data_IF_445762960731
#
_entry.id   IF_445762960731
#
_cell.length_a   1.000
_cell.length_b   1.000
_cell.length_c   1.000
_cell.angle_alpha   90.00
_cell.angle_beta   90.00
_cell.angle_gamma   90.00
#
_symmetry.space_group_name_H-M   'P 1'
#
loop_
_entity.id
_entity.type
_entity.pdbx_description
1 polymer ?
#
# COMPACT_ATOMS: atom_id res chain seq x y z
N UNK A 1 -39.80 2.69 -41.63
CA UNK A 1 -38.69 2.56 -42.71
C UNK A 1 -39.10 2.73 -44.16
N UNK A 2 -37.93 3.09 -44.76
CA UNK A 2 -37.42 3.54 -45.93
C UNK A 2 -37.50 5.37 -46.13
N UNK A 3 -36.23 6.01 -45.47
CA UNK A 3 -36.23 7.20 -45.67
C UNK A 3 -34.79 7.51 -45.39
N UNK A 4 -34.05 7.87 -46.20
CA UNK A 4 -32.52 8.66 -46.41
C UNK A 4 -31.27 7.33 -46.43
N UNK A 5 -31.29 6.82 -47.29
CA UNK A 5 -29.53 6.70 -47.74
C UNK A 5 -29.73 6.67 -49.29
N UNK A 6 -30.20 8.00 -49.85
CA UNK A 6 -30.02 8.43 -50.93
C UNK A 6 -28.55 9.74 -51.26
N UNK A 7 -28.04 9.70 -50.06
CA UNK A 7 -26.86 10.69 -50.16
C UNK A 7 -25.64 9.61 -50.32
N UNK A 8 -25.78 8.73 -49.98
CA UNK A 8 -24.12 7.90 -49.76
C UNK A 8 -23.58 7.45 -50.82
N UNK A 9 -24.26 7.54 -52.14
CA UNK A 9 -23.33 7.32 -53.19
C UNK A 9 -22.75 8.49 -53.70
N UNK A 10 -23.04 9.76 -52.72
CA UNK A 10 -22.80 11.16 -52.91
C UNK A 10 -21.58 11.68 -52.07
N UNK A 11 -21.90 10.82 -50.85
CA UNK A 11 -20.62 10.95 -49.61
C UNK A 11 -19.09 10.03 -49.71
N UNK A 12 -19.60 8.87 -50.48
CA UNK A 12 -18.50 8.07 -51.06
C UNK A 12 -17.37 8.97 -52.51
N UNK A 13 -18.44 9.12 -53.36
CA UNK A 13 -17.71 9.70 -54.35
C UNK A 13 -17.15 11.57 -53.53
N UNK A 14 -17.61 12.23 -53.20
CA UNK A 14 -17.19 13.57 -52.59
C UNK A 14 -15.83 13.08 -51.41
N UNK A 15 -15.86 12.32 -50.31
CA UNK A 15 -15.41 11.79 -49.20
C UNK A 15 -13.85 10.86 -50.19
N UNK A 16 -14.09 10.54 -51.36
CA UNK A 16 -12.81 9.72 -52.11
C UNK A 16 -12.24 10.85 -52.47
N UNK A 17 -13.21 11.89 -53.10
CA UNK A 17 -12.42 13.31 -54.51
C UNK A 17 -10.96 13.88 -53.06
N UNK A 18 -12.29 14.12 -51.70
CA UNK A 18 -11.59 14.90 -50.71
C UNK A 18 -10.48 14.31 -50.07
N UNK A 19 -10.04 12.85 -49.98
CA UNK A 19 -8.98 12.04 -49.36
C UNK A 19 -8.30 12.04 -50.65
N UNK A 20 -8.77 11.76 -52.32
CA UNK A 20 -7.40 12.02 -53.02
C UNK A 20 -6.67 12.84 -53.33
N UNK A 21 -7.72 14.32 -53.03
CA UNK A 21 -7.22 16.06 -52.94
C UNK A 21 -6.20 15.56 -51.87
N UNK A 22 -6.52 15.39 -50.87
CA UNK A 22 -5.04 15.56 -49.37
C UNK A 22 -4.10 14.83 -49.99
N UNK A 23 -4.51 13.20 -50.04
CA UNK A 23 -3.27 12.58 -50.52
C UNK A 23 -2.09 13.12 -52.04
N UNK A 24 -3.28 13.58 -52.98
CA UNK A 24 -2.10 14.59 -54.00
C UNK A 24 -1.47 15.37 -53.02
N UNK A 25 -2.13 16.38 -52.68
CA UNK A 25 -1.63 17.77 -52.02
C UNK A 25 -0.53 16.90 -51.04
N UNK A 26 -0.48 16.17 -50.48
CA UNK A 26 0.41 15.50 -49.39
C UNK A 26 1.87 15.19 -50.17
N UNK A 27 1.29 14.61 -51.24
CA UNK A 27 1.83 13.71 -52.17
C UNK A 27 2.88 14.88 -53.09
N UNK A 28 2.33 15.73 -53.29
CA UNK A 28 2.83 17.00 -54.17
C UNK A 28 3.79 18.30 -53.62
N UNK A 29 3.29 18.06 -51.83
CA UNK A 29 4.23 18.25 -50.70
C UNK A 29 5.48 17.66 -50.13
N UNK A 30 4.78 16.14 -50.81
CA UNK A 30 6.58 14.97 -50.27
C UNK A 30 7.04 15.34 -51.47
N UNK A 31 6.38 15.08 -52.80
CA UNK A 31 6.89 15.24 -54.01
C UNK A 31 7.69 16.44 -54.25
N UNK A 32 7.66 17.93 -53.31
CA UNK A 32 7.55 19.59 -53.16
C UNK A 32 9.13 19.54 -52.29
N UNK A 33 8.86 18.72 -51.11
CA UNK A 33 9.79 17.97 -50.40
C UNK A 33 10.85 17.39 -50.91
N UNK A 34 10.87 16.27 -51.03
CA UNK A 34 11.72 15.71 -51.90
C UNK A 34 12.87 16.26 -53.45
N UNK A 35 12.09 17.23 -54.14
CA UNK A 35 12.24 17.80 -54.94
C UNK A 35 13.45 19.38 -54.32
N UNK A 36 12.81 19.99 -53.51
CA UNK A 36 13.59 20.87 -52.67
C UNK A 36 14.63 19.97 -51.88
N UNK A 37 14.83 18.37 -51.59
CA UNK A 37 15.88 18.45 -50.96
C UNK A 37 16.77 17.36 -51.67
N UNK A 38 16.53 17.28 -52.83
CA UNK A 38 17.10 16.84 -54.30
C UNK A 38 17.59 18.20 -54.61
N UNK A 39 17.50 19.27 -54.86
CA UNK A 39 17.65 20.79 -55.46
C UNK A 39 18.66 21.12 -54.09
N UNK A 40 18.67 20.93 -53.28
CA UNK A 40 19.12 21.23 -52.18
C UNK A 40 20.57 19.98 -51.49
N UNK A 41 20.45 19.33 -52.71
CA UNK A 41 21.94 18.08 -52.82
C UNK A 41 22.83 18.94 -54.22
N UNK A 42 22.50 19.76 -54.91
CA UNK A 42 23.19 20.24 -55.77
C UNK A 42 24.49 20.51 -55.23
N UNK A 43 25.83 20.99 -55.42
CA UNK A 43 26.94 21.17 -54.95
C UNK A 43 26.91 22.51 -54.47
N UNK A 44 26.28 23.04 -55.58
CA UNK A 44 26.10 24.91 -54.71
C UNK A 44 25.04 25.37 -53.95
N UNK A 45 23.74 24.60 -53.87
CA UNK A 45 23.02 24.74 -52.93
C UNK A 45 23.57 24.21 -51.50
N UNK A 46 24.43 22.82 -51.18
CA UNK A 46 25.07 22.77 -50.11
C UNK A 46 25.97 23.52 -49.89
N UNK A 47 26.89 24.15 -50.63
CA UNK A 47 28.00 25.63 -50.73
C UNK A 47 27.54 26.42 -49.75
N UNK A 48 26.29 27.21 -50.36
CA UNK A 48 25.70 28.03 -49.98
C UNK A 48 24.96 27.65 -48.50
N UNK A 49 24.57 26.37 -48.41
CA UNK A 49 23.97 26.30 -46.60
C UNK A 49 25.38 26.14 -45.71
N UNK A 50 25.97 25.47 -45.91
CA UNK A 50 27.25 25.41 -45.22
C UNK A 50 28.15 26.93 -45.00
N UNK A 51 28.09 27.47 -45.81
CA UNK A 51 28.14 28.85 -45.77
C UNK A 51 27.34 29.81 -44.43
N UNK A 52 26.03 29.39 -44.80
CA UNK A 52 25.36 30.05 -43.73
C UNK A 52 25.28 29.46 -42.51
N UNK A 53 25.02 27.86 -42.39
CA UNK A 53 25.78 27.12 -41.26
C UNK A 53 26.92 27.64 -40.35
N UNK A 54 27.93 27.71 -41.00
CA UNK A 54 29.32 28.50 -40.44
C UNK A 54 28.98 29.37 -39.72
N UNK A 55 28.29 30.38 -40.37
CA UNK A 55 27.90 31.72 -40.08
C UNK A 55 27.41 31.88 -38.68
N UNK A 56 25.83 31.11 -38.84
CA UNK A 56 24.95 30.81 -37.66
C UNK A 56 26.00 30.06 -36.23
N UNK A 57 26.81 29.14 -36.78
CA UNK A 57 27.36 28.39 -35.76
C UNK A 57 28.57 28.97 -35.02
N UNK A 58 28.97 29.85 -35.77
CA UNK A 58 30.10 30.95 -35.26
C UNK A 58 29.64 31.87 -34.15
N UNK A 59 28.14 32.54 -34.65
CA UNK A 59 27.49 33.21 -33.42
C UNK A 59 27.15 32.93 -32.52
N UNK A 60 26.98 31.52 -32.32
CA UNK A 60 26.36 31.03 -31.60
C UNK A 60 26.97 30.81 -30.40
N UNK A 61 28.57 30.20 -30.93
CA UNK A 61 29.22 29.58 -30.38
C UNK A 61 29.74 31.26 -29.33
N UNK A 62 30.19 32.33 -30.38
CA UNK A 62 31.13 33.36 -29.66
C UNK A 62 29.76 34.17 -28.32
N UNK A 63 28.66 33.98 -28.77
CA UNK A 63 27.10 34.10 -27.60
C UNK A 63 27.90 33.12 -26.39
N UNK A 64 28.16 32.28 -26.84
CA UNK A 64 27.93 31.22 -25.74
C UNK A 64 29.73 31.30 -24.78
N UNK A 65 30.18 31.63 -25.17
CA UNK A 65 31.64 31.75 -24.43
C UNK A 65 31.55 33.65 -23.60
N UNK A 66 30.92 34.40 -24.00
CA UNK A 66 30.51 35.29 -23.66
C UNK A 66 29.47 35.18 -22.26
N UNK A 67 28.78 33.97 -22.39
CA UNK A 67 27.87 33.08 -21.52
C UNK A 67 28.49 32.47 -20.12
N UNK A 68 29.84 32.12 -20.20
CA UNK A 68 30.44 31.22 -19.43
C UNK A 68 30.84 32.04 -18.10
N UNK A 69 31.12 33.57 -18.97
CA UNK A 69 31.87 34.39 -17.85
C UNK A 69 30.75 35.25 -16.91
N UNK A 70 29.44 35.13 -17.52
CA UNK A 70 28.64 35.48 -16.85
C UNK A 70 27.89 34.63 -15.84
N UNK A 71 28.05 33.33 -16.39
CA UNK A 71 28.06 32.06 -15.27
C UNK A 71 28.95 31.62 -14.71
N UNK A 72 29.94 32.03 -14.88
CA UNK A 72 30.88 32.05 -13.67
C UNK A 72 30.87 32.83 -12.69
N UNK A 73 30.36 34.19 -12.62
CA UNK A 73 30.10 35.38 -11.94
C UNK A 73 28.81 34.90 -11.12
N UNK A 74 27.56 34.67 -11.63
CA UNK A 74 26.51 34.23 -10.86
C UNK A 74 26.71 32.91 -10.34
N UNK A 75 26.99 31.65 -10.93
CA UNK A 75 26.91 30.51 -10.34
C UNK A 75 27.82 30.03 -9.88
N UNK A 76 29.19 30.24 -10.10
CA UNK A 76 30.64 29.61 -9.61
C UNK A 76 31.02 29.26 -11.12
N UNK A 77 32.42 28.92 -10.63
CA UNK A 77 33.26 28.05 -11.53
C UNK A 77 32.96 26.83 -11.62
N UNK A 78 32.40 25.74 -10.47
CA UNK A 78 32.13 24.59 -10.75
C UNK A 78 31.14 24.54 -11.17
N UNK A 79 30.29 25.48 -11.50
CA UNK A 79 28.71 25.48 -12.22
C UNK A 79 28.91 25.83 -13.89
N UNK A 80 29.63 26.89 -14.12
CA UNK A 80 30.01 27.09 -15.07
C UNK A 80 30.40 26.13 -15.79
N UNK A 81 31.84 25.14 -15.71
CA UNK A 81 32.98 24.27 -16.38
C UNK A 81 32.19 23.55 -16.63
N UNK A 82 30.22 23.30 -17.34
CA UNK A 82 29.94 22.36 -17.97
C UNK A 82 29.44 23.43 -19.29
N UNK A 83 29.61 24.64 -19.23
CA UNK A 83 29.04 25.21 -20.35
C UNK A 83 30.78 25.31 -20.89
N UNK A 84 31.54 26.13 -20.40
CA UNK A 84 32.94 26.53 -20.84
C UNK A 84 33.41 24.98 -21.36
N UNK A 85 32.87 23.85 -21.08
CA UNK A 85 32.95 22.38 -21.74
C UNK A 85 32.40 22.30 -23.12
N UNK A 86 31.08 22.33 -22.93
CA UNK A 86 30.43 22.31 -24.39
C UNK A 86 30.97 23.76 -25.30
N UNK A 87 31.46 24.75 -24.63
CA UNK A 87 31.90 25.83 -25.43
C UNK A 87 33.19 24.99 -26.58
N UNK A 88 34.15 24.85 -25.38
CA UNK A 88 35.46 24.21 -26.09
C UNK A 88 35.38 23.32 -26.82
N UNK A 89 34.14 22.32 -26.67
CA UNK A 89 34.10 21.25 -27.62
C UNK A 89 33.36 22.02 -29.14
N UNK A 90 32.34 22.63 -29.43
CA UNK A 90 32.41 23.36 -30.36
C UNK A 90 33.13 24.25 -31.08
N UNK A 91 33.86 25.03 -30.27
CA UNK A 91 34.81 25.56 -31.05
C UNK A 91 35.75 24.58 -31.63
N UNK A 92 35.85 23.18 -31.07
CA UNK A 92 36.84 21.82 -31.82
C UNK A 92 36.08 21.91 -33.21
N UNK A 93 34.68 21.81 -33.13
CA UNK A 93 33.84 21.38 -34.06
C UNK A 93 33.83 22.78 -35.65
N UNK A 94 33.75 23.56 -35.23
CA UNK A 94 33.92 25.11 -35.81
C UNK A 94 35.50 24.77 -36.82
N UNK A 95 36.56 24.79 -35.96
CA UNK A 95 37.84 24.69 -36.44
C UNK A 95 37.92 23.79 -37.65
N UNK A 96 37.60 22.31 -37.63
CA UNK A 96 37.49 21.44 -37.92
C UNK A 96 36.67 21.95 -39.47
N UNK A 97 35.31 22.89 -38.87
CA UNK A 97 34.69 22.84 -40.31
C UNK A 97 35.06 24.05 -41.34
N UNK A 98 35.80 25.30 -40.56
CA UNK A 98 36.78 26.32 -41.09
C UNK A 98 37.77 25.60 -42.02
N UNK A 99 38.97 24.43 -41.63
CA UNK A 99 39.61 23.71 -42.64
C UNK A 99 38.97 23.20 -43.60
N UNK A 100 37.54 22.73 -43.60
CA UNK A 100 37.31 22.10 -44.26
C UNK A 100 36.58 23.09 -45.37
N UNK A 101 36.55 24.49 -44.84
CA UNK A 101 35.71 25.62 -45.56
C UNK A 101 37.06 26.38 -46.37
N UNK A 102 38.23 25.99 -45.86
CA UNK A 102 39.76 26.36 -46.58
C UNK A 102 39.90 25.66 -47.93
N UNK A 103 39.78 24.06 -47.54
CA UNK A 103 40.27 23.49 -48.26
C UNK A 103 39.04 23.55 -50.07
N UNK A 104 38.03 23.74 -49.68
CA UNK A 104 36.93 24.21 -51.21
C UNK A 104 37.18 25.59 -51.36
N UNK A 105 37.63 26.57 -50.56
CA UNK A 105 38.13 27.88 -51.31
C UNK A 105 39.48 28.07 -51.65
N UNK A 106 40.35 26.59 -51.68
CA UNK A 106 41.40 26.88 -52.24
C UNK A 106 41.86 27.30 -54.08
N UNK A 107 42.74 27.16 -54.23
CA UNK A 107 42.99 26.78 -55.98
C UNK A 107 42.98 25.58 -56.31
N UNK A 108 43.07 24.53 -56.06
CA UNK A 108 42.98 23.49 -56.69
C UNK A 108 41.70 23.01 -57.03
N UNK A 109 41.40 22.43 -58.24
CA UNK A 109 39.93 21.97 -58.62
C UNK A 109 39.35 21.14 -57.70
N UNK A 110 38.40 20.96 -56.90
CA UNK A 110 37.71 19.50 -56.39
C UNK A 110 36.71 18.67 -57.26
N UNK A 111 36.48 17.48 -56.76
CA UNK A 111 35.19 16.54 -57.37
C UNK A 111 34.51 16.96 -57.04
N UNK A 112 33.48 17.16 -57.53
CA UNK A 112 31.79 17.54 -57.52
C UNK A 112 31.24 16.36 -56.13
N UNK A 113 31.91 15.20 -56.06
CA UNK A 113 31.78 14.22 -55.08
C UNK A 113 32.60 14.73 -53.55
N UNK A 114 33.44 15.02 -53.59
CA UNK A 114 34.69 16.10 -52.53
C UNK A 114 33.81 17.00 -52.14
N UNK A 115 33.28 17.94 -52.96
CA UNK A 115 32.81 19.01 -52.51
C UNK A 115 31.32 19.11 -51.69
N UNK A 116 30.59 17.61 -52.59
CA UNK A 116 29.25 17.26 -51.87
C UNK A 116 29.52 16.80 -50.37
N UNK A 117 30.95 16.17 -50.27
CA UNK A 117 31.36 15.53 -48.57
C UNK A 117 31.72 16.38 -48.04
N UNK A 118 32.71 17.26 -48.03
CA UNK A 118 32.89 18.54 -47.31
C UNK A 118 31.86 19.45 -47.18
N UNK A 119 31.01 19.80 -47.87
CA UNK A 119 30.29 20.85 -47.38
C UNK A 119 29.00 20.17 -46.38
N UNK A 120 28.80 18.71 -47.03
CA UNK A 120 27.86 17.79 -45.61
C UNK A 120 28.07 17.99 -44.50
N UNK A 121 29.88 17.64 -44.71
CA UNK A 121 30.28 17.57 -43.35
C UNK A 121 30.51 19.07 -42.64
N UNK A 122 30.83 19.65 -43.26
CA UNK A 122 30.99 21.17 -42.49
C UNK A 122 29.29 21.43 -41.60
N UNK A 123 27.82 21.59 -42.30
CA UNK A 123 26.83 21.67 -41.89
C UNK A 123 26.57 20.23 -40.87
N UNK A 124 27.12 19.36 -40.95
CA UNK A 124 27.38 18.50 -39.44
C UNK A 124 28.03 18.97 -38.54
N UNK A 125 29.03 19.08 -38.51
CA UNK A 125 30.43 20.18 -37.87
C UNK A 125 29.23 21.44 -37.49
N UNK A 126 29.02 21.90 -37.71
CA UNK A 126 28.03 23.08 -37.63
C UNK A 126 26.60 22.87 -36.75
N UNK A 127 25.82 22.12 -37.36
CA UNK A 127 24.82 21.29 -36.20
C UNK A 127 25.36 20.69 -34.88
N UNK A 128 26.51 20.20 -34.70
CA UNK A 128 27.14 19.46 -33.36
C UNK A 128 27.64 20.59 -32.76
N UNK A 129 28.11 21.62 -32.93
CA UNK A 129 28.98 22.50 -32.61
C UNK A 129 27.22 23.44 -31.69
N UNK A 130 26.55 24.02 -32.73
CA UNK A 130 25.37 24.58 -32.18
C UNK A 130 24.23 23.72 -31.75
N UNK A 131 23.77 22.50 -31.06
CA UNK A 131 23.19 21.55 -30.43
C UNK A 131 24.37 21.43 -28.97
N UNK A 132 24.98 21.02 -28.95
CA UNK A 132 26.26 21.45 -27.82
C UNK A 132 25.80 22.72 -27.07
N UNK A 133 26.34 23.76 -27.29
CA UNK A 133 25.75 24.57 -26.89
C UNK A 133 24.42 25.46 -26.13
N UNK A 134 23.48 24.85 -27.10
CA UNK A 134 21.99 25.36 -26.93
C UNK A 134 21.82 24.49 -25.60
N UNK A 135 22.36 23.33 -25.67
CA UNK A 135 21.57 21.97 -24.11
C UNK A 135 22.10 23.04 -23.44
N UNK A 136 22.86 23.20 -23.38
CA UNK A 136 23.21 23.67 -21.94
C UNK A 136 23.12 25.18 -21.54
N UNK A 137 22.84 26.07 -22.60
CA UNK A 137 22.41 27.24 -22.52
C UNK A 137 21.24 26.93 -22.03
N UNK A 138 20.28 25.55 -22.44
CA UNK A 138 18.94 26.08 -21.80
C UNK A 138 18.72 25.22 -20.44
N UNK A 139 19.92 24.43 -19.97
CA UNK A 139 20.01 24.18 -18.33
C UNK A 139 20.39 25.86 -17.74
N UNK A 140 20.80 26.64 -18.07
CA UNK A 140 21.42 27.85 -17.71
C UNK A 140 20.53 29.26 -17.53
N UNK A 141 19.58 28.76 -19.02
CA UNK A 141 18.01 29.39 -18.62
C UNK A 141 17.31 29.38 -17.84
N UNK A 142 17.22 28.00 -17.18
CA UNK A 142 16.08 27.15 -16.42
C UNK A 142 16.29 27.62 -15.15
N UNK A 143 18.09 27.39 -14.70
CA UNK A 143 18.48 27.75 -13.51
C UNK A 143 18.00 29.70 -13.13
N UNK A 144 18.40 30.29 -14.19
CA UNK A 144 17.98 32.04 -13.70
C UNK A 144 16.83 32.09 -14.02
N UNK A 145 16.03 31.28 -14.71
CA UNK A 145 14.32 31.34 -14.46
C UNK A 145 13.98 31.28 -13.35
N UNK A 146 14.55 30.16 -12.36
CA UNK A 146 14.25 30.05 -11.05
C UNK A 146 15.00 31.17 -9.97
N UNK A 147 16.04 31.10 -10.65
CA UNK A 147 16.85 32.55 -9.64
C UNK A 147 15.64 33.90 -9.92
N UNK A 148 15.28 33.93 -10.55
CA UNK A 148 14.17 34.92 -11.42
C UNK A 148 12.73 34.93 -10.65
N UNK A 149 12.52 34.09 -10.76
CA UNK A 149 11.19 33.34 -9.43
C UNK A 149 11.59 33.66 -8.40
N UNK A 150 12.56 33.67 -7.82
CA UNK A 150 12.93 33.40 -5.89
C UNK A 150 12.06 34.46 -5.39
N UNK A 151 11.92 35.68 -5.75
CA UNK A 151 10.96 36.51 -4.65
C UNK A 151 9.37 36.11 -4.32
N UNK A 152 8.94 35.42 -5.59
CA UNK A 152 7.83 34.79 -5.10
C UNK A 152 7.75 33.55 -5.07
N UNK A 153 8.45 32.93 -4.80
CA UNK A 153 8.65 31.54 -3.97
C UNK A 153 8.72 31.57 -3.00
N UNK A 154 9.67 32.93 -2.73
CA UNK A 154 9.91 33.25 -1.26
C UNK A 154 8.51 33.27 -0.51
N UNK A 155 7.75 34.65 -1.03
CA UNK A 155 6.55 34.83 -0.17
C UNK A 155 6.09 33.92 -0.41
N UNK A 156 5.65 32.66 -1.38
CA UNK A 156 4.67 31.98 -0.91
C UNK A 156 4.96 30.99 -0.02
N UNK A 157 6.67 30.63 0.08
CA UNK A 157 6.93 29.88 1.45
C UNK A 157 7.08 30.14 2.75
N UNK A 158 7.22 31.68 2.62
CA UNK A 158 6.72 32.28 3.65
C UNK A 158 5.55 32.51 4.39
N UNK A 159 4.64 32.54 3.53
CA UNK A 159 3.09 32.28 3.97
C UNK A 159 2.71 30.86 4.33
N UNK A 160 3.49 29.99 3.94
CA UNK A 160 3.04 28.39 4.00
C UNK A 160 3.58 28.15 4.93
N UNK A 161 5.24 28.91 5.92
CA UNK A 161 5.56 29.39 6.92
C UNK A 161 4.40 29.30 8.42
N UNK A 162 4.13 30.38 8.14
CA UNK A 162 3.37 31.19 9.14
C UNK A 162 1.28 30.39 9.35
N UNK A 163 1.38 30.38 8.22
CA UNK A 163 0.17 28.84 8.19
C UNK A 163 0.54 28.10 9.36
N UNK A 164 1.99 27.12 9.01
CA UNK A 164 2.16 26.18 10.00
C UNK A 164 2.38 26.43 11.21
N UNK A 165 3.10 27.25 11.31
CA UNK A 165 3.15 27.57 12.65
C UNK A 165 1.97 28.51 13.33
N UNK A 166 1.02 28.65 12.94
CA UNK A 166 -0.14 28.94 13.21
C UNK A 166 -1.18 27.73 13.92
N UNK A 167 -0.65 26.14 12.79
CA UNK A 167 -1.17 24.94 13.29
C UNK A 167 -0.62 24.60 14.63
N UNK A 168 0.57 24.88 15.10
CA UNK A 168 1.68 24.58 16.35
C UNK A 168 0.45 24.57 17.69
N UNK A 169 -0.33 25.17 18.22
CA UNK A 169 -1.09 25.43 19.40
C UNK A 169 -2.00 24.40 18.96
N UNK A 170 -3.13 24.50 17.98
CA UNK A 170 -3.95 23.55 17.91
C UNK A 170 -3.34 22.06 17.62
N UNK A 171 -2.54 21.49 17.11
CA UNK A 171 -2.28 20.23 17.56
C UNK A 171 -1.00 19.61 18.94
N UNK A 172 -0.47 20.97 19.50
CA UNK A 172 -0.36 20.73 21.18
C UNK A 172 -1.89 20.62 21.87
N UNK A 173 -2.20 21.17 21.66
CA UNK A 173 -4.11 21.32 22.40
C UNK A 173 -4.79 19.83 22.07
N UNK A 174 -4.60 19.19 20.73
CA UNK A 174 -4.75 17.69 20.34
C UNK A 174 -4.07 17.00 21.43
N UNK A 175 -3.02 17.23 21.01
CA UNK A 175 -1.92 16.12 21.98
C UNK A 175 -2.17 16.00 23.48
N UNK A 176 -2.61 17.10 24.41
CA UNK A 176 -2.80 17.04 25.39
C UNK A 176 -4.33 16.89 26.24
N UNK A 177 -4.98 16.80 24.88
CA UNK A 177 -6.22 15.95 24.59
C UNK A 177 -6.36 14.25 24.88
N UNK A 178 -5.70 13.84 23.71
CA UNK A 178 -4.57 12.75 23.70
C UNK A 178 -4.23 12.22 25.12
N UNK A 179 -3.46 13.17 25.94
CA UNK A 179 -2.58 12.68 26.65
C UNK A 179 -3.31 12.04 28.12
N UNK A 180 -4.57 13.56 28.16
CA UNK A 180 -5.45 13.10 29.32
C UNK A 180 -6.29 11.74 29.14
N UNK A 181 -6.31 11.08 27.82
CA UNK A 181 -7.25 9.98 27.64
C UNK A 181 -6.34 8.45 27.66
N UNK A 182 -5.31 9.02 26.52
CA UNK A 182 -4.68 7.56 26.40
C UNK A 182 -2.92 7.94 27.18
N UNK A 183 -2.51 6.38 26.81
CA UNK A 183 -1.06 5.96 28.12
C UNK A 183 -0.54 6.55 26.70
N UNK A 184 0.89 6.93 27.27
CA UNK A 184 2.69 7.67 26.44
C UNK A 184 2.56 6.63 25.44
N UNK A 185 2.59 5.55 25.81
CA UNK A 185 2.30 4.12 24.84
C UNK A 185 1.83 3.89 23.79
N UNK A 186 0.58 4.70 23.53
CA UNK A 186 -0.30 4.40 22.98
C UNK A 186 -0.64 5.85 21.52
N UNK A 187 -0.08 6.97 22.51
CA UNK A 187 0.83 7.94 21.96
C UNK A 187 1.86 8.12 20.71
N UNK A 188 2.83 6.91 21.90
CA UNK A 188 4.03 6.55 21.28
C UNK A 188 4.52 8.08 20.53
N UNK A 189 5.87 8.14 19.38
CA UNK A 189 6.48 9.37 18.75
C UNK A 189 5.74 10.38 18.73
N UNK A 190 4.53 10.20 18.14
CA UNK A 190 3.73 11.87 17.89
C UNK A 190 3.51 12.69 18.98
N UNK A 191 3.87 12.21 20.08
CA UNK A 191 3.82 12.98 21.51
C UNK A 191 4.90 14.30 21.65
N UNK A 192 6.24 14.00 20.69
CA UNK A 192 7.30 15.04 20.52
C UNK A 192 6.84 15.69 19.40
N UNK A 193 6.05 15.37 18.31
CA UNK A 193 5.70 16.19 16.88
C UNK A 193 5.87 17.08 17.12
N UNK A 194 5.05 18.40 17.88
CA UNK A 194 4.69 19.78 18.04
C UNK A 194 6.36 20.82 18.39
N UNK A 195 7.17 19.38 18.89
CA UNK A 195 8.35 20.20 19.32
C UNK A 195 9.23 20.05 18.30
N UNK A 196 9.33 18.82 17.46
CA UNK A 196 10.52 18.74 16.45
C UNK A 196 9.89 19.75 15.16
N UNK A 197 8.33 19.27 14.47
CA UNK A 197 7.88 20.36 13.67
C UNK A 197 7.91 22.21 14.09
N UNK A 198 8.42 22.81 15.17
CA UNK A 198 8.61 24.08 15.95
C UNK A 198 10.11 23.75 15.99
N UNK A 199 10.61 23.04 15.73
CA UNK A 199 12.52 23.34 15.69
C UNK A 199 12.91 23.55 13.97
N UNK A 200 12.31 22.71 13.13
CA UNK A 200 12.05 22.57 11.57
C UNK A 200 11.51 23.59 11.06
N UNK A 201 10.44 24.61 11.76
CA UNK A 201 10.39 25.77 11.49
C UNK A 201 10.89 26.90 11.85
N UNK A 202 11.92 26.88 12.81
CA UNK A 202 13.03 27.57 13.15
C UNK A 202 14.21 27.48 12.11
N UNK A 203 14.40 26.39 11.86
CA UNK A 203 15.21 25.97 10.37
C UNK A 203 14.95 26.47 8.92
N UNK A 204 13.38 26.05 8.85
CA UNK A 204 13.17 27.22 7.54
C UNK A 204 12.65 28.63 7.53
N UNK A 205 12.91 29.72 8.71
CA UNK A 205 12.83 30.66 9.01
C UNK A 205 14.22 31.00 8.76
N UNK A 206 15.53 30.53 9.64
CA UNK A 206 16.73 31.11 8.94
C UNK A 206 17.26 30.56 7.79
N UNK A 207 16.46 29.94 6.93
CA UNK A 207 16.81 29.62 5.04
C UNK A 207 15.69 30.54 4.46
N UNK A 208 14.89 31.11 4.76
CA UNK A 208 13.75 31.85 4.39
C UNK A 208 14.78 33.37 4.64
N UNK A 209 15.20 33.71 5.75
CA UNK A 209 16.13 35.12 5.93
C UNK A 209 16.93 34.71 5.09
N UNK A 210 17.77 33.86 4.95
CA UNK A 210 18.78 33.97 4.26
C UNK A 210 18.60 33.73 2.38
N UNK A 211 17.20 33.51 2.00
CA UNK A 211 16.94 33.11 0.89
C UNK A 211 16.53 34.63 0.32
N UNK A 212 16.00 35.90 1.51
CA UNK A 212 15.50 37.11 1.63
C UNK A 212 16.69 37.78 0.92
N UNK A 213 17.82 37.84 1.71
CA UNK A 213 19.13 37.91 1.93
C UNK A 213 19.57 37.94 0.99
N UNK A 214 19.62 36.58 0.00
CA UNK A 214 20.13 36.51 -1.20
C UNK A 214 19.78 37.33 -2.56
N UNK A 215 18.62 37.28 -2.66
CA UNK A 215 17.15 38.34 -3.10
C UNK A 215 17.93 39.57 -3.32
N UNK A 216 18.07 40.39 -2.18
CA UNK A 216 18.48 41.47 -2.06
C UNK A 216 19.69 41.92 -2.67
N UNK A 217 20.60 40.74 -2.15
CA UNK A 217 22.30 40.80 -2.86
C UNK A 217 22.40 40.57 -4.51
N UNK A 218 21.14 39.90 -5.21
CA UNK A 218 21.03 39.85 -6.20
C UNK A 218 22.07 38.24 -6.27
N UNK A 219 22.72 37.25 -5.24
CA UNK A 219 22.96 36.19 -4.95
C UNK A 219 22.58 35.16 -5.15
N UNK A 220 22.68 33.70 -5.36
CA UNK A 220 21.36 32.43 -5.83
C UNK A 220 20.78 32.32 -3.80
N UNK A 221 19.73 32.20 -4.48
CA UNK A 221 18.49 32.10 -3.42
C UNK A 221 17.81 30.96 -3.82
N UNK A 222 17.96 30.21 -4.65
CA UNK A 222 17.38 28.62 -4.92
C UNK A 222 17.87 27.80 -3.88
N UNK A 223 19.11 27.63 -3.36
CA UNK A 223 19.34 26.64 -3.11
C UNK A 223 18.96 26.81 -1.50
N UNK A 224 18.78 27.99 -0.64
CA UNK A 224 17.71 28.51 0.53
C UNK A 224 16.34 28.29 0.20
N UNK A 225 16.20 28.49 -1.04
CA UNK A 225 14.09 28.28 -1.40
C UNK A 225 14.73 26.66 -1.36
N UNK A 226 15.35 25.83 -1.75
CA UNK A 226 14.86 24.19 -1.34
C UNK A 226 14.99 24.17 0.15
N UNK A 227 15.52 24.39 0.96
CA UNK A 227 15.98 24.26 2.06
C UNK A 227 14.75 24.84 2.99
N UNK A 228 14.15 25.84 2.62
CA UNK A 228 12.97 26.07 3.07
C UNK A 228 11.97 25.28 3.34
N UNK A 229 11.83 25.11 1.57
CA UNK A 229 10.32 24.13 1.11
C UNK A 229 10.75 22.58 1.71
N UNK A 230 12.07 22.26 1.88
CA UNK A 230 12.06 20.63 2.62
C UNK A 230 11.51 20.94 3.92
N UNK A 231 12.33 21.71 4.68
CA UNK A 231 12.19 22.04 6.35
C UNK A 231 10.52 21.82 6.33
N UNK A 232 9.74 22.99 5.79
CA UNK A 232 8.53 23.43 5.88
C UNK A 232 7.94 21.83 5.43
N UNK A 233 7.97 21.28 4.31
CA UNK A 233 7.06 19.83 3.85
C UNK A 233 7.55 18.80 5.00
N UNK A 234 8.46 18.59 5.58
CA UNK A 234 8.72 17.65 7.13
C UNK A 234 8.24 17.91 8.36
N UNK A 235 8.13 19.39 8.66
CA UNK A 235 6.89 20.08 9.40
C UNK A 235 5.86 19.79 9.53
N UNK A 236 5.16 20.05 8.17
CA UNK A 236 3.74 20.01 8.00
C UNK A 236 3.26 18.31 8.16
N UNK A 237 4.13 16.90 8.00
CA UNK A 237 4.36 16.11 7.20
C UNK A 237 4.50 15.70 9.19
N UNK A 238 5.21 16.06 9.73
CA UNK A 238 5.37 15.13 11.31
C UNK A 238 4.01 16.40 12.06
N UNK A 239 3.76 17.28 11.62
CA UNK A 239 1.99 17.63 12.75
C UNK A 239 0.90 17.05 12.02
N UNK A 240 0.96 16.34 10.78
CA UNK A 240 -0.15 15.66 10.35
C UNK A 240 -0.28 13.93 11.01
N UNK A 241 0.86 13.52 11.58
CA UNK A 241 1.10 12.80 12.60
C UNK A 241 0.28 12.93 13.66
N UNK A 242 0.12 14.17 14.13
CA UNK A 242 -0.50 14.16 15.01
C UNK A 242 -2.04 13.81 14.95
N UNK A 243 -2.58 14.50 14.18
CA UNK A 243 -4.59 14.36 13.59
C UNK A 243 -4.21 13.06 12.97
N UNK A 244 -3.67 12.17 12.48
CA UNK A 244 -3.50 10.38 12.46
C UNK A 244 -3.64 9.91 13.48
N UNK A 245 -2.60 9.98 14.52
CA UNK A 245 -2.44 8.99 15.95
C UNK A 245 -4.14 9.17 16.43
N UNK A 246 -4.51 10.68 16.72
CA UNK A 246 -5.79 10.85 17.28
C UNK A 246 -7.05 10.38 16.74
N UNK A 247 -7.36 10.62 15.04
CA UNK A 247 -8.04 9.38 14.72
C UNK A 247 -8.08 8.14 15.37
N UNK A 248 -7.01 7.41 14.98
CA UNK A 248 -6.81 6.25 14.76
C UNK A 248 -6.68 5.69 16.74
N UNK A 249 -6.43 6.63 17.35
CA UNK A 249 -6.68 6.22 18.79
C UNK A 249 -7.87 6.38 19.31
N UNK A 250 -8.64 7.07 18.61
CA UNK A 250 -10.35 7.81 18.71
C UNK A 250 -11.52 6.54 17.66
N UNK A 251 -10.74 6.33 17.01
CA UNK A 251 -11.29 5.06 16.12
C UNK A 251 -10.97 3.60 17.27
N UNK A 252 -9.73 3.74 17.89
CA UNK A 252 -9.25 1.73 18.92
C UNK A 252 -10.92 2.29 19.81
N UNK A 253 -10.34 3.58 20.07
CA UNK A 253 -11.54 3.26 21.68
C UNK A 253 -12.83 3.25 21.26
N UNK A 254 -13.60 3.50 20.07
CA UNK A 254 -15.01 3.08 19.78
C UNK A 254 -14.98 1.86 19.25
N UNK A 255 -13.92 1.00 18.55
CA UNK A 255 -13.95 -0.34 18.43
C UNK A 255 -13.36 -1.43 19.95
N UNK A 256 -12.99 -0.78 20.34
CA UNK A 256 -12.92 -1.36 21.95
C UNK A 256 -14.47 -1.62 22.87
N UNK A 257 -15.11 -0.11 22.59
CA UNK A 257 -16.63 -0.44 23.57
C UNK A 257 -17.59 -1.43 22.56
N UNK A 258 -17.29 -1.07 21.58
CA UNK A 258 -17.95 -2.61 20.01
C UNK A 258 -17.71 -3.97 20.43
N UNK A 259 -16.31 -4.28 20.41
CA UNK A 259 -16.16 -5.64 21.07
C UNK A 259 -16.75 -5.71 22.20
N UNK A 260 -16.38 -4.79 23.23
CA UNK A 260 -17.08 -5.48 24.76
C UNK A 260 -18.00 -5.31 24.76
N UNK A 261 -18.73 -4.60 24.37
CA UNK A 261 -20.14 -4.85 23.84
C UNK A 261 -20.52 -6.66 22.90
N UNK A 262 -19.89 -6.81 22.00
CA UNK A 262 -20.18 -8.25 21.31
C UNK A 262 -19.40 -9.11 22.46
N UNK A 263 -18.55 -9.22 22.63
CA UNK A 263 -17.84 -10.12 23.88
C UNK A 263 -18.84 -10.46 24.88
N UNK A 264 -19.41 -9.56 25.68
CA UNK A 264 -20.59 -9.67 26.35
C UNK A 264 -21.73 -10.26 26.46
N UNK A 265 -22.27 -9.80 24.85
CA UNK A 265 -23.21 -10.56 24.23
C UNK A 265 -23.02 -12.19 24.05
N UNK A 266 -21.61 -12.45 23.16
CA UNK A 266 -21.21 -14.04 22.79
C UNK A 266 -21.05 -14.18 24.41
N UNK A 267 -20.61 -13.93 25.99
CA UNK A 267 -20.93 -14.60 26.77
C UNK A 267 -21.85 -14.91 27.68
N UNK A 268 -23.46 -14.14 27.15
CA UNK A 268 -24.18 -14.14 27.52
C UNK A 268 -24.73 -15.52 26.81
N UNK A 269 -24.70 -15.40 25.56
CA UNK A 269 -25.40 -17.20 24.67
C UNK A 269 -24.65 -18.16 25.32
N UNK A 270 -23.31 -17.71 25.40
CA UNK A 270 -22.46 -19.34 25.60
C UNK A 270 -22.58 -19.72 27.17
N UNK A 271 -23.43 -18.64 28.23
CA UNK A 271 -24.04 -19.17 29.15
C UNK A 271 -25.20 -20.00 29.22
N UNK A 272 -25.97 -19.44 28.30
CA UNK A 272 -27.26 -19.84 27.60
C UNK A 272 -27.09 -21.49 27.01
N UNK A 273 -26.09 -21.49 26.51
CA UNK A 273 -25.76 -22.52 25.56
C UNK A 273 -25.06 -23.91 26.48
N UNK A 274 -24.01 -23.85 27.92
CA UNK A 274 -23.37 -24.42 28.76
C UNK A 274 -25.15 -24.84 29.38
N UNK A 275 -25.49 -24.16 30.08
CA UNK A 275 -26.96 -24.04 30.52
C UNK A 275 -27.46 -25.34 30.39
N UNK A 276 -27.87 -25.40 28.84
CA UNK A 276 -28.69 -26.06 28.18
C UNK A 276 -28.03 -27.33 28.06
N UNK A 277 -26.84 -27.60 27.90
CA UNK A 277 -26.13 -28.78 27.31
C UNK A 277 -26.36 -29.78 28.46
N UNK A 278 -26.61 -31.00 27.86
CA UNK A 278 -26.91 -32.55 28.11
C UNK A 278 -25.26 -33.21 28.59
N UNK A 279 -24.13 -32.47 28.28
CA UNK A 279 -23.24 -33.45 28.57
C UNK A 279 -22.43 -32.41 29.50
N UNK A 280 -21.56 -33.06 30.40
CA UNK A 280 -20.96 -32.14 31.40
C UNK A 280 -19.74 -31.53 31.24
N UNK A 281 -18.49 -32.83 30.86
CA UNK A 281 -17.70 -32.25 30.37
C UNK A 281 -17.50 -31.08 29.28
N UNK A 282 -18.72 -30.95 28.05
CA UNK A 282 -19.19 -30.10 27.31
C UNK A 282 -19.08 -28.72 27.80
N UNK A 283 -20.20 -28.94 28.73
CA UNK A 283 -20.50 -27.79 29.34
C UNK A 283 -19.34 -26.84 30.08
N UNK A 284 -18.47 -27.78 31.06
CA UNK A 284 -17.06 -27.56 31.40
C UNK A 284 -16.52 -26.74 30.67
N UNK A 285 -16.12 -27.17 29.29
CA UNK A 285 -15.51 -26.61 27.98
C UNK A 285 -15.83 -25.50 28.02
N UNK A 286 -17.43 -25.01 28.17
CA UNK A 286 -17.82 -23.83 27.68
C UNK A 286 -17.41 -23.00 28.95
N UNK A 287 -17.64 -23.49 30.19
CA UNK A 287 -17.57 -23.23 31.02
C UNK A 287 -16.11 -22.53 31.34
N UNK A 288 -14.95 -22.79 30.83
CA UNK A 288 -13.40 -22.26 31.08
C UNK A 288 -13.52 -21.58 30.04
N UNK A 289 -13.89 -21.37 29.05
CA UNK A 289 -13.83 -20.70 28.10
C UNK A 289 -14.75 -18.82 28.29
N UNK A 290 -16.06 -19.29 28.86
CA UNK A 290 -16.75 -18.04 29.77
C UNK A 290 -15.52 -17.55 30.51
N UNK A 291 -15.39 -18.12 31.55
CA UNK A 291 -14.09 -17.46 32.21
C UNK A 291 -12.94 -16.79 31.82
N UNK A 292 -12.50 -16.92 30.88
CA UNK A 292 -11.17 -16.32 29.68
C UNK A 292 -12.16 -15.32 29.54
N UNK A 293 -13.03 -15.03 28.71
CA UNK A 293 -13.85 -14.25 28.09
C UNK A 293 -14.24 -13.34 29.39
N UNK A 294 -14.81 -13.34 30.32
CA UNK A 294 -15.13 -12.47 31.26
C UNK A 294 -14.13 -11.81 31.67
N UNK A 295 -13.01 -12.31 31.92
CA UNK A 295 -11.63 -11.67 32.35
C UNK A 295 -11.37 -10.46 31.72
N UNK A 296 -11.10 -11.13 29.83
CA UNK A 296 -10.73 -9.99 29.07
C UNK A 296 -11.92 -9.25 29.31
N UNK A 297 -13.15 -9.11 29.16
CA UNK A 297 -14.40 -8.20 29.62
C UNK A 297 -14.27 -6.92 30.46
N UNK A 298 -13.80 -7.47 32.02
CA UNK A 298 -13.52 -7.15 33.08
C UNK A 298 -12.58 -5.92 32.75
N UNK A 299 -11.56 -6.32 32.41
CA UNK A 299 -10.44 -6.12 31.97
C UNK A 299 -10.55 -4.66 31.15
N UNK A 300 -11.49 -4.90 29.81
CA UNK A 300 -12.02 -3.74 28.66
C UNK A 300 -12.33 -2.89 29.45
N UNK A 301 -13.65 -3.75 30.11
CA UNK A 301 -14.67 -2.45 30.87
C UNK A 301 -13.58 -1.58 32.13
N UNK A 302 -12.33 -1.77 32.58
CA UNK A 302 -12.19 -1.45 33.44
C UNK A 302 -11.17 -0.36 33.21
N UNK A 303 -10.98 -0.26 31.39
CA UNK A 303 -10.35 0.58 30.99
C UNK A 303 -11.18 1.60 29.88
N UNK A 304 -12.27 1.09 29.47
CA UNK A 304 -13.34 2.01 29.40
C UNK A 304 -13.83 2.81 30.00
N UNK A 305 -13.97 2.84 31.58
CA UNK A 305 -14.50 3.30 32.71
C UNK A 305 -13.49 4.13 32.97
N UNK A 306 -12.37 4.11 32.77
CA UNK A 306 -11.02 5.50 33.34
C UNK A 306 -10.95 6.40 32.55
N UNK A 307 -11.78 5.62 30.76
CA UNK A 307 -12.25 7.20 29.82
C UNK A 307 -12.94 8.14 30.32
N UNK A 308 -13.99 7.19 30.05
CA UNK A 308 -15.38 8.04 31.22
C UNK A 308 -15.29 8.89 32.12
N UNK A 309 -14.02 9.07 33.14
CA UNK A 309 -14.24 9.63 34.31
C UNK A 309 -13.10 11.15 34.10
N UNK A 310 -12.32 10.58 32.67
CA UNK A 310 -11.43 11.62 32.44
C UNK A 310 -11.84 13.13 32.08
N UNK A 311 -11.88 13.93 31.73
CA UNK A 311 -12.46 15.63 31.45
C UNK A 311 -12.67 15.37 29.81
N UNK A 312 -13.79 15.48 29.68
CA UNK A 312 -14.71 14.99 28.18
C UNK A 312 -13.93 15.88 26.93
N UNK A 313 -13.18 16.01 25.81
CA UNK A 313 -12.56 17.01 25.20
C UNK A 313 -13.92 17.47 24.43
N UNK A 314 -14.87 17.55 24.24
CA UNK A 314 -15.66 16.78 23.49
C UNK A 314 -15.85 18.43 22.63
N UNK A 315 -15.16 19.74 23.42
CA UNK A 315 -14.99 21.28 22.59
C UNK A 315 -14.02 21.16 21.34
N UNK A 316 -13.05 20.61 22.00
CA UNK A 316 -11.55 20.76 21.34
C UNK A 316 -11.85 20.67 19.65
N UNK A 317 -11.71 19.69 19.15
CA UNK A 317 -11.80 18.89 18.13
C UNK A 317 -12.67 20.21 16.94
N UNK A 318 -13.98 19.95 17.53
CA UNK A 318 -14.72 20.90 16.89
C UNK A 318 -14.33 22.50 16.56
N UNK A 319 -13.84 22.94 17.55
CA UNK A 319 -13.03 24.39 17.15
C UNK A 319 -11.59 24.57 16.43
N UNK A 320 -11.08 23.40 16.39
CA UNK A 320 -9.53 23.13 15.79
C UNK A 320 -10.35 23.22 13.93
N UNK A 321 -11.33 22.31 13.66
CA UNK A 321 -11.75 22.30 12.11
C UNK A 321 -12.67 23.41 11.77
N UNK A 322 -13.33 24.16 13.00
CA UNK A 322 -14.26 25.54 12.45
C UNK A 322 -13.12 26.42 12.27
N UNK A 323 -11.60 26.72 13.11
CA UNK A 323 -10.97 27.86 12.62
C UNK A 323 -10.26 27.56 11.36
N UNK A 324 -9.93 26.39 10.84
CA UNK A 324 -9.23 25.75 9.56
C UNK A 324 -10.29 25.88 8.02
N UNK A 325 -11.16 26.08 8.86
CA UNK A 325 -12.34 26.57 7.25
C UNK A 325 -12.89 27.74 7.34
N UNK A 326 -12.11 28.77 8.26
CA UNK A 326 -12.11 30.16 8.32
C UNK A 326 -11.50 31.24 7.92
N UNK A 327 -10.56 30.38 7.23
CA UNK A 327 -9.35 31.25 7.16
C UNK A 327 -8.53 31.09 5.62
N UNK A 328 -9.33 31.84 4.55
CA UNK A 328 -9.66 32.22 3.09
C UNK A 328 -8.94 33.48 3.97
N UNK A 329 -7.94 33.92 2.84
CA UNK A 329 -8.21 35.55 2.98
C UNK A 329 -8.49 35.89 1.49
N UNK A 330 -9.19 37.24 1.38
CA UNK A 330 -8.83 37.85 0.78
C UNK A 330 -7.82 38.66 0.20
N UNK A 331 -7.35 38.71 -1.01
CA UNK A 331 -6.55 39.77 -1.68
C UNK A 331 -6.22 40.84 -1.34
N UNK A 332 -4.90 41.14 -1.00
CA UNK A 332 -4.25 42.61 -0.92
C UNK A 332 -5.15 43.67 -1.00
N UNK A 333 -4.28 45.08 -0.45
CA UNK A 333 -3.77 45.97 -0.51
C UNK A 333 -3.01 46.22 0.52
N UNK A 334 -2.12 47.36 -0.10
CA UNK A 334 -0.79 47.65 0.00
C UNK A 334 -0.68 48.64 1.47
N UNK A 335 0.34 48.99 2.03
CA UNK A 335 1.11 49.48 3.01
C UNK A 335 2.10 48.90 3.76
N UNK A 336 3.50 49.71 3.93
CA UNK A 336 4.45 49.56 5.06
C UNK A 336 4.21 48.61 6.13
N UNK A 337 5.88 47.69 6.37
CA UNK A 337 6.10 46.64 7.32
C UNK A 337 6.86 48.03 8.95
N UNK A 338 6.14 48.05 9.56
CA UNK A 338 6.42 48.81 10.93
C UNK A 338 7.22 47.54 11.34
N UNK A 339 8.53 47.72 12.07
CA UNK A 339 9.39 46.52 12.47
C UNK A 339 8.99 46.36 14.27
N UNK A 340 8.07 45.27 14.45
CA UNK A 340 8.60 44.91 16.00
C UNK A 340 8.95 44.14 16.66
N UNK A 341 10.35 44.48 17.03
CA UNK A 341 11.09 43.80 17.91
C UNK A 341 10.44 43.01 18.91
N UNK A 342 10.52 41.73 19.25
CA UNK A 342 9.91 40.91 20.45
C UNK A 342 10.86 40.07 21.45
N UNK A 343 11.29 39.91 22.12
CA UNK A 343 12.63 39.72 22.46
C UNK A 343 12.33 38.01 22.76
N UNK A 344 12.92 37.30 22.42
CA UNK A 344 13.33 36.02 23.12
C UNK A 344 13.21 36.08 24.14
N UNK A 345 12.53 35.26 25.05
CA UNK A 345 12.26 34.19 26.18
C UNK A 345 12.46 32.77 26.13
N UNK A 346 13.51 32.50 26.79
CA UNK A 346 13.69 31.06 26.99
C UNK A 346 12.52 30.16 27.35
N UNK A 347 11.66 28.74 26.69
CA UNK A 347 11.15 28.20 27.00
C UNK A 347 12.03 27.20 27.34
N UNK A 348 12.89 27.21 28.39
CA UNK A 348 13.16 25.86 28.75
C UNK A 348 12.93 26.16 30.64
N UNK A 349 11.86 25.63 31.08
CA UNK A 349 11.32 25.11 31.88
C UNK A 349 9.84 24.91 31.98
N UNK A 350 9.58 23.33 32.00
CA UNK A 350 8.31 22.63 32.79
C UNK A 350 8.47 21.38 32.25
N UNK A 351 9.32 19.98 32.14
CA UNK A 351 8.85 18.74 32.02
C UNK A 351 8.24 18.98 33.38
N UNK A 352 6.63 19.21 33.87
CA UNK A 352 6.10 18.91 35.18
C UNK A 352 5.75 17.16 34.89
N UNK A 353 6.54 16.70 35.88
CA UNK A 353 6.14 15.03 36.12
C UNK A 353 4.79 14.66 35.70
N UNK A 354 4.36 14.67 34.72
CA UNK A 354 3.06 13.79 34.64
C UNK A 354 2.97 12.02 35.55
N UNK A 355 2.79 12.12 36.67
CA UNK A 355 2.69 11.22 37.30
C UNK A 355 1.40 10.09 36.38
N UNK A 356 1.91 8.87 36.24
CA UNK A 356 1.21 7.82 35.11
C UNK A 356 -0.15 7.62 35.57
N UNK A 357 -1.08 8.59 35.89
CA UNK A 357 -2.55 8.14 35.44
C UNK A 357 -3.22 6.94 34.37
N UNK A 358 -2.32 6.08 34.67
CA UNK A 358 -2.72 5.30 33.77
C UNK A 358 -3.96 5.20 32.31
N UNK A 359 -3.18 6.21 31.45
CA UNK A 359 -4.20 6.12 30.20
C UNK A 359 -4.20 5.02 29.38
N UNK A 360 -5.63 4.68 28.41
CA UNK A 360 -5.89 3.88 27.94
C UNK A 360 -5.35 3.11 26.94
N UNK A 361 -4.82 2.44 26.35
CA UNK A 361 -4.30 1.62 25.15
C UNK A 361 -5.46 0.94 24.86
N UNK A 362 -6.07 1.11 23.84
CA UNK A 362 -6.84 0.23 23.25
C UNK A 362 -6.51 -1.02 22.53
N UNK A 363 -5.58 -0.83 21.47
CA UNK A 363 -5.45 -1.93 20.87
C UNK A 363 -5.16 -3.46 21.18
N UNK A 364 -4.03 -3.10 22.56
CA UNK A 364 -3.90 -4.73 23.08
C UNK A 364 -5.48 -4.90 23.71
N UNK A 365 -6.28 -3.95 24.37
CA UNK A 365 -7.46 -4.57 24.54
C UNK A 365 -8.32 -5.30 24.00
N UNK A 366 -8.16 -4.32 22.52
CA UNK A 366 -8.69 -5.09 21.54
C UNK A 366 -8.68 -6.59 20.73
N UNK A 367 -7.08 -6.50 20.97
CA UNK A 367 -6.43 -7.74 21.28
C UNK A 367 -7.06 -9.20 21.57
N UNK A 368 -7.01 -8.85 23.24
CA UNK A 368 -7.29 -9.66 24.22
C UNK A 368 -8.79 -10.12 23.85
N UNK A 369 -9.56 -8.88 23.56
CA UNK A 369 -11.39 -9.89 23.80
C UNK A 369 -11.16 -10.26 22.55
N UNK A 370 -10.76 -10.29 21.31
CA UNK A 370 -10.52 -11.38 19.67
C UNK A 370 -10.40 -12.34 20.10
N UNK A 371 -8.88 -12.50 20.64
CA UNK A 371 -8.13 -13.88 20.95
C UNK A 371 -9.31 -14.26 21.89
N UNK A 372 -10.04 -14.07 23.22
CA UNK A 372 -11.26 -14.85 23.94
C UNK A 372 -12.32 -14.75 23.49
N UNK A 373 -13.35 -14.06 22.15
CA UNK A 373 -14.56 -14.45 21.52
C UNK A 373 -14.14 -15.60 21.00
N UNK A 374 -12.73 -15.32 20.08
CA UNK A 374 -12.55 -16.80 19.20
C UNK A 374 -12.43 -18.20 19.97
N UNK A 375 -11.53 -17.77 21.45
CA UNK A 375 -11.64 -19.22 22.37
C UNK A 375 -13.02 -19.78 22.52
N UNK A 376 -13.91 -18.77 23.03
CA UNK A 376 -15.72 -19.24 23.23
C UNK A 376 -16.16 -19.60 22.59
N UNK A 377 -15.69 -18.68 20.52
CA UNK A 377 -16.90 -19.80 19.51
C UNK A 377 -15.96 -21.12 19.36
N UNK A 378 -14.67 -21.03 19.63
CA UNK A 378 -14.33 -22.77 19.45
C UNK A 378 -14.77 -23.90 20.42
N UNK A 379 -15.20 -23.38 22.11
CA UNK A 379 -15.41 -24.34 23.21
C UNK A 379 -16.94 -24.15 22.49
N UNK A 380 -17.66 -23.32 22.25
CA UNK A 380 -19.29 -23.30 21.58
C UNK A 380 -19.22 -24.89 20.34
N UNK A 381 -18.30 -24.54 19.37
CA UNK A 381 -18.28 -25.42 18.38
C UNK A 381 -18.01 -26.81 18.57
N UNK A 382 -16.81 -27.13 19.48
CA UNK A 382 -16.49 -28.31 20.06
C UNK A 382 -17.56 -28.88 20.99
N UNK A 383 -18.10 -28.07 22.04
CA UNK A 383 -19.28 -28.60 22.57
C UNK A 383 -20.64 -29.08 21.66
N UNK A 384 -21.21 -28.46 20.66
CA UNK A 384 -21.94 -28.61 19.53
C UNK A 384 -21.78 -29.73 19.06
N UNK A 385 -20.38 -30.25 18.35
CA UNK A 385 -19.84 -31.38 18.13
C UNK A 385 -19.94 -32.32 18.57
N UNK A 386 -19.41 -32.46 19.94
CA UNK A 386 -19.68 -33.19 21.35
C UNK A 386 -21.36 -33.89 21.10
N UNK A 387 -22.20 -32.90 21.57
CA UNK A 387 -23.87 -33.25 21.46
C UNK A 387 -24.22 -34.50 20.40
N UNK A 388 -23.62 -33.99 19.16
CA UNK A 388 -24.34 -34.44 17.60
C UNK A 388 -23.83 -35.54 17.92
N UNK A 389 -22.01 -35.56 17.85
CA UNK A 389 -21.55 -37.39 18.23
C UNK A 389 -22.23 -38.29 18.94
N UNK A 390 -22.76 -37.71 20.21
CA UNK A 390 -23.21 -38.74 21.45
C UNK A 390 -24.93 -38.89 20.39
N UNK A 391 -25.39 -38.00 19.92
CA UNK A 391 -26.79 -38.51 19.69
C UNK A 391 -26.82 -39.44 18.34
N UNK A 392 -25.69 -38.66 17.11
CA UNK A 392 -25.66 -40.14 16.10
C UNK A 392 -25.39 -41.30 16.51
N UNK A 393 -24.22 -41.71 17.77
CA UNK A 393 -23.83 -42.53 18.16
C UNK A 393 -25.46 -43.52 18.64
N UNK A 394 -26.02 -42.50 19.79
CA UNK A 394 -27.29 -43.35 20.06
C UNK A 394 -28.63 -44.05 18.67
N UNK A 395 -28.54 -42.99 17.90
CA UNK A 395 -29.40 -43.24 16.78
C UNK A 395 -29.37 -44.69 15.93
N UNK A 396 -27.71 -44.67 15.87
CA UNK A 396 -26.82 -45.89 15.27
C UNK A 396 -26.86 -46.75 15.68
N UNK A 397 -26.75 -47.06 17.37
CA UNK A 397 -26.75 -48.10 18.34
C UNK A 397 -27.98 -49.28 18.48
N UNK A 398 -29.25 -48.31 18.33
CA UNK A 398 -30.35 -49.16 18.02
C UNK A 398 -30.35 -50.07 17.17
N UNK A 399 -29.69 -49.78 15.89
CA UNK A 399 -29.77 -50.17 14.32
C UNK A 399 -28.63 -51.42 14.82
N UNK A 400 -27.48 -50.88 15.19
CA UNK A 400 -25.91 -51.98 15.49
C UNK A 400 -26.45 -53.32 16.23
N UNK A 401 -27.41 -52.63 17.36
CA UNK A 401 -27.76 -53.62 18.33
C UNK A 401 -28.91 -54.96 17.52
N UNK A 402 -29.43 -54.56 16.79
CA UNK A 402 -30.93 -55.05 16.15
C UNK A 402 -30.05 -56.02 15.34
N UNK A 403 -28.97 -55.53 14.85
CA UNK A 403 -28.45 -56.44 13.26
C UNK A 403 -27.33 -57.19 13.95
N UNK A 404 -26.94 -57.00 15.17
CA UNK A 404 -26.03 -57.48 16.25
C UNK A 404 -26.59 -59.22 16.40
N UNK A 405 -27.97 -59.16 17.53
CA UNK A 405 -29.02 -59.94 17.68
C UNK A 405 -29.14 -61.11 16.42
N UNK A 406 -29.37 -60.58 15.39
CA UNK A 406 -30.10 -61.20 14.19
C UNK A 406 -28.74 -61.97 13.34
N UNK A 407 -27.59 -61.46 13.50
CA UNK A 407 -26.52 -62.30 13.34
C UNK A 407 -26.28 -63.50 13.88
N UNK A 408 -26.18 -63.30 15.00
CA UNK A 408 -26.24 -64.14 16.33
C UNK A 408 -27.18 -65.24 16.46
N UNK A 409 -28.22 -65.04 15.90
CA UNK A 409 -29.67 -66.21 15.82
C UNK A 409 -28.66 -66.89 14.98
N UNK A 410 -29.10 -66.36 13.76
CA UNK A 410 -28.72 -67.06 12.05
C UNK A 410 -28.02 -67.97 12.97
N UNK A 411 -26.62 -67.26 13.46
CA UNK A 411 -25.01 -68.06 13.39
C UNK A 411 -25.42 -69.35 14.69
N UNK A 412 -25.96 -69.20 15.67
CA UNK A 412 -26.59 -70.07 16.39
C UNK A 412 -27.56 -70.98 16.03
N UNK A 413 -28.37 -70.70 15.62
CA UNK A 413 -29.17 -71.62 14.66
C UNK A 413 -28.86 -72.44 13.58
N UNK A 414 -27.60 -72.31 12.42
CA UNK A 414 -27.35 -72.40 11.80
C UNK A 414 -26.21 -74.24 12.75
N UNK A 415 -25.12 -73.34 13.62
CA UNK A 415 -24.29 -74.05 14.72
C UNK A 415 -25.06 -75.14 15.49
N UNK A 416 -26.04 -75.05 15.95
CA UNK A 416 -27.26 -75.77 16.51
C UNK A 416 -27.66 -76.97 15.77
N UNK A 417 -28.13 -76.49 14.58
CA UNK A 417 -28.33 -77.93 13.59
C UNK A 417 -27.46 -78.65 13.00
N UNK A 418 -26.18 -78.50 13.41
CA UNK A 418 -24.72 -79.04 12.45
C UNK A 418 -23.58 -79.50 13.63
N UNK A 419 -24.30 -79.73 14.72
CA UNK A 419 -23.92 -79.46 16.09
C UNK A 419 -22.56 -80.51 16.14
N UNK A 420 -22.29 -81.76 15.24
CA UNK A 420 -21.80 -82.48 14.68
C UNK A 420 -20.46 -82.37 14.10
N UNK A 421 -20.37 -81.37 12.79
CA UNK A 421 -20.12 -80.92 11.88
C UNK A 421 -19.39 -79.32 11.97
N UNK A 422 -19.65 -78.84 13.32
CA UNK A 422 -19.40 -77.80 13.27
C UNK A 422 -17.86 -77.35 13.71
N UNK A 423 -17.03 -76.99 13.45
CA UNK A 423 -15.37 -76.59 14.40
C UNK A 423 -15.90 -75.54 16.31
N UNK A 424 -14.83 -76.25 16.81
CA UNK A 424 -14.71 -75.09 18.28
C UNK A 424 -14.68 -73.87 17.58
N UNK A 425 -13.80 -73.42 16.74
CA UNK A 425 -13.66 -72.27 16.53
C UNK A 425 -14.95 -71.15 16.04
N UNK A 426 -15.64 -71.45 15.53
CA UNK A 426 -16.96 -70.85 14.83
C UNK A 426 -17.83 -71.09 16.48
N UNK A 427 -17.76 -72.32 17.17
CA UNK A 427 -18.76 -71.57 18.67
C UNK A 427 -17.82 -70.89 19.54
N UNK A 428 -17.08 -70.91 19.42
CA UNK A 428 -15.84 -69.49 20.26
C UNK A 428 -16.53 -68.45 20.31
N UNK A 429 -16.51 -67.83 19.15
CA UNK A 429 -16.81 -66.53 18.02
C UNK A 429 -18.28 -65.92 18.26
N UNK A 430 -19.14 -67.39 18.68
CA UNK A 430 -20.64 -67.33 18.64
C UNK A 430 -20.30 -66.70 20.35
N UNK A 431 -19.97 -67.16 20.92
CA UNK A 431 -19.85 -67.24 22.79
C UNK A 431 -19.47 -65.81 23.04
N UNK A 432 -18.28 -65.22 22.20
CA UNK A 432 -17.72 -64.18 22.49
C UNK A 432 -18.69 -62.53 21.68
N UNK A 433 -19.24 -63.39 20.66
CA UNK A 433 -20.34 -62.50 20.26
C UNK A 433 -21.71 -62.00 21.18
N UNK A 434 -22.38 -63.18 21.79
CA UNK A 434 -23.30 -62.90 22.48
C UNK A 434 -22.19 -62.13 23.74
N UNK A 435 -21.45 -62.56 24.41
CA UNK A 435 -20.64 -61.64 25.52
C UNK A 435 -20.22 -60.10 25.08
N UNK A 436 -20.41 -59.76 24.05
CA UNK A 436 -19.76 -58.52 23.57
C UNK A 436 -21.47 -58.13 23.60
N UNK A 437 -22.07 -58.59 22.86
CA UNK A 437 -23.79 -58.01 22.80
C UNK A 437 -24.28 -57.57 24.13
N UNK A 438 -23.97 -58.53 25.17
CA UNK A 438 -24.09 -58.28 26.67
C UNK A 438 -23.76 -56.85 26.89
N UNK A 439 -22.38 -56.68 26.91
CA UNK A 439 -21.66 -55.63 27.19
C UNK A 439 -22.35 -53.92 26.59
N UNK A 440 -22.46 -54.46 25.20
CA UNK A 440 -22.94 -53.21 24.65
C UNK A 440 -24.00 -52.47 25.66
N UNK A 441 -25.12 -53.64 25.58
CA UNK A 441 -25.95 -53.33 26.27
C UNK A 441 -26.13 -52.53 28.17
N UNK A 442 -24.84 -53.22 28.27
CA UNK A 442 -24.53 -52.60 30.27
C UNK A 442 -23.41 -51.22 29.84
N UNK A 443 -22.94 -50.73 28.44
CA UNK A 443 -22.51 -49.92 28.38
C UNK A 443 -22.80 -48.25 28.75
N UNK A 444 -22.74 -47.17 29.86
CA UNK A 444 -23.18 -46.10 29.75
C UNK A 444 -22.82 -45.03 28.65
N UNK A 445 -21.56 -45.45 27.88
CA UNK A 445 -21.13 -44.43 26.44
C UNK A 445 -21.68 -44.82 25.85
N UNK A 446 -22.81 -44.16 25.15
CA UNK A 446 -23.37 -44.61 23.68
C UNK A 446 -22.09 -44.65 22.36
N UNK A 447 -21.27 -44.26 22.57
CA UNK A 447 -20.23 -44.25 21.68
C UNK A 447 -19.32 -45.82 21.55
N UNK A 448 -18.92 -46.01 23.06
CA UNK A 448 -18.42 -47.72 23.12
C UNK A 448 -19.59 -48.47 23.00
N UNK A 449 -20.94 -47.86 23.47
CA UNK A 449 -22.00 -49.20 23.02
C UNK A 449 -22.40 -49.62 21.80
N UNK A 450 -21.58 -48.72 20.75
CA UNK A 450 -22.46 -48.63 19.44
C UNK A 450 -21.16 -49.60 19.00
N UNK A 451 -19.83 -49.30 19.22
CA UNK A 451 -18.78 -49.62 18.66
C UNK A 451 -18.78 -51.48 19.62
N UNK A 452 -18.89 -51.63 20.31
CA UNK A 452 -18.90 -53.02 21.12
C UNK A 452 -20.20 -53.69 20.33
N UNK A 453 -21.35 -52.82 19.99
CA UNK A 453 -22.54 -53.78 19.25
C UNK A 453 -21.64 -53.99 17.85
N UNK A 454 -21.70 -53.16 17.37
CA UNK A 454 -20.50 -53.52 15.72
C UNK A 454 -19.62 -54.44 15.86
N UNK A 455 -18.77 -54.86 16.97
CA UNK A 455 -17.98 -56.10 16.94
C UNK A 455 -18.79 -57.12 17.39
N UNK A 456 -19.29 -57.20 17.99
CA UNK A 456 -20.67 -58.50 18.10
C UNK A 456 -21.40 -58.83 16.71
N UNK A 457 -22.18 -57.69 15.79
CA UNK A 457 -22.31 -58.06 15.01
C UNK A 457 -20.83 -59.05 13.79
N UNK A 458 -19.89 -58.15 13.82
CA UNK A 458 -18.69 -58.90 12.69
C UNK A 458 -18.09 -60.36 13.70
N UNK A 459 -18.08 -60.68 15.00
CA UNK A 459 -17.73 -62.14 15.66
C UNK A 459 -19.21 -62.61 14.72
N UNK A 460 -20.71 -62.49 14.90
CA UNK A 460 -21.11 -63.58 15.13
C UNK A 460 -21.45 -63.95 13.11
N UNK A 461 -21.12 -62.59 12.55
CA UNK A 461 -20.85 -62.86 11.31
C UNK A 461 -19.44 -63.84 10.67
N UNK A 462 -18.73 -63.45 11.62
CA UNK A 462 -17.36 -64.65 11.72
C UNK A 462 -18.07 -66.14 12.01
N UNK A 463 -18.73 -66.27 12.69
CA UNK A 463 -19.34 -67.31 13.60
C UNK A 463 -20.04 -68.34 12.45
N UNK A 464 -20.81 -67.42 11.60
CA UNK A 464 -21.85 -68.03 10.67
C UNK A 464 -20.56 -68.79 9.63
N UNK A 465 -19.72 -67.65 9.38
CA UNK A 465 -18.77 -68.19 8.07
C UNK A 465 -18.12 -69.43 8.30
N UNK A 466 -17.35 -69.66 9.55
CA UNK A 466 -16.38 -70.54 10.12
C UNK A 466 -17.93 -72.02 10.11
N UNK A 467 -18.97 -71.45 10.10
CA UNK A 467 -19.64 -72.89 10.82
C UNK A 467 -20.14 -73.04 9.47
N UNK A 468 -20.30 -72.60 8.29
CA UNK A 468 -20.68 -73.00 6.88
C UNK A 468 -19.06 -73.83 6.53
N UNK A 469 -18.07 -73.16 6.63
CA UNK A 469 -17.17 -73.79 5.98
C UNK A 469 -17.10 -75.04 6.50
N UNK A 470 -17.03 -75.59 8.32
CA UNK A 470 -17.06 -76.49 8.48
C UNK A 470 -17.99 -77.19 8.12
N UNK A 471 -18.96 -76.67 8.19
CA UNK A 471 -20.58 -78.02 7.45
C UNK A 471 -20.51 -78.45 6.12
N UNK A 472 -19.43 -77.38 5.43
CA UNK A 472 -18.70 -77.83 4.11
C UNK A 472 -19.22 -79.43 3.18
N UNK A 473 -19.43 -79.53 2.21
CA UNK A 473 -19.35 -80.99 1.35
C UNK A 473 -18.22 -82.02 1.98
N UNK A 474 -18.74 -83.05 2.91
CA UNK A 474 -17.41 -84.28 2.58
C UNK A 474 -16.93 -84.27 1.10
N UNK A 475 -15.59 -83.52 1.17
CA UNK A 475 -15.16 -84.11 -0.45
C UNK A 475 -14.75 -85.26 0.06
N UNK A 476 -15.05 -86.56 -0.08
CA UNK A 476 -14.58 -88.03 0.18
C UNK A 476 -12.89 -88.26 0.01
N UNK A 477 -12.50 -88.90 0.71
CA UNK A 477 -10.66 -88.98 0.08
C UNK A 477 -10.89 -90.16 -1.03
N UNK A 478 -10.21 -89.17 -2.22
CA UNK A 478 -9.97 -89.52 -3.54
C UNK A 478 -8.96 -90.87 -3.28
N UNK A 479 -9.65 -92.34 -3.34
CA UNK A 479 -8.96 -93.46 -3.08
C UNK A 479 -8.47 -93.26 -4.38
N UNK A 480 -7.36 -93.69 -4.60
CA UNK A 480 -6.54 -93.88 -6.32
C UNK A 480 -7.14 -94.85 -6.78
#
# INVERSE_FOLDING_TARGET
MSGALWWLPSLIVFGGAAVAAVLLVRGLRARGRRVLEAEGRTPEALDQRAGLALVQADDVVRQAEDEVGFAEAQFGKSDAAQVARAVSSARQALREAFLLRQKLDDHIPDTESDRTRWNTRIIELCATATRLVETENSSLSERRSVERDAPERLAQLTAGLAETEAALPAARATLDALARRFSPTAIGAAADAPRTAAALLAEARRSADAAADAVSRGTLAAPHLDAVARHLGTARTTLAQVEHIAETLNGAASELESSLADTRAGIAEARAARDANPLPDAADLIGDAITVAQRAADDAETQVRALATGPTATGAIGAANGARAASLPPRADDGDPAVAEADGESATDARRELVPVGGLNPLPAIGRLRDASLQLDQALAEARSNVERIKNAQAALRGAIFSANSYIEVAADFITSNRSRVGPEARTRLAEAERQIVLAGASADPVEALDIARRAARLAQDADALARYDAGPRQAPIRG
#
